data_IF_757119351952
#
_entry.id   IF_757119351952
#
_cell.length_a   1.000
_cell.length_b   1.000
_cell.length_c   1.000
_cell.angle_alpha   90.00
_cell.angle_beta   90.00
_cell.angle_gamma   90.00
#
_symmetry.space_group_name_H-M   'P 1'
#
loop_
_entity.id
_entity.type
_entity.pdbx_description
1 polymer ?
#
# COMPACT_ATOMS: atom_id res chain seq x y z
N UNK A 1 11.69 14.76 -14.04
CA UNK A 1 10.97 13.46 -13.69
C UNK A 1 11.20 13.02 -12.44
N UNK A 2 9.90 12.98 -11.35
CA UNK A 2 9.96 12.20 -9.91
C UNK A 2 10.26 10.52 -10.21
N UNK A 3 11.18 10.19 -9.40
CA UNK A 3 11.31 8.33 -9.46
C UNK A 3 9.81 8.42 -9.52
N UNK A 4 9.36 6.87 -9.79
CA UNK A 4 8.11 5.90 -9.54
C UNK A 4 8.26 4.88 -9.56
N UNK A 5 7.71 4.24 -8.79
CA UNK A 5 7.89 2.80 -8.09
C UNK A 5 6.56 2.04 -8.21
N UNK A 6 6.63 1.15 -9.38
CA UNK A 6 5.54 0.39 -9.79
C UNK A 6 5.48 -1.28 -8.51
N UNK A 7 4.89 -1.31 -8.40
CA UNK A 7 4.98 -2.35 -7.12
C UNK A 7 3.63 -3.43 -6.94
N UNK A 8 3.69 -4.04 -6.40
CA UNK A 8 2.65 -5.17 -6.19
C UNK A 8 2.44 -4.93 -4.27
N UNK A 9 1.38 -4.43 -3.85
CA UNK A 9 1.11 -3.83 -2.26
C UNK A 9 0.66 -5.34 -1.54
N UNK A 10 1.28 -5.40 -0.44
CA UNK A 10 0.59 -6.70 0.59
C UNK A 10 0.69 -6.11 1.99
N UNK A 11 -0.42 -4.97 2.38
CA UNK A 11 -1.26 -4.94 3.92
C UNK A 11 -1.50 -5.79 5.01
N UNK A 12 -0.57 -6.44 5.57
CA UNK A 12 -1.13 -7.35 6.78
C UNK A 12 -1.33 -6.18 8.07
N UNK A 13 -2.69 -5.99 8.44
CA UNK A 13 -3.21 -5.52 9.44
C UNK A 13 -4.26 -5.58 10.16
N UNK A 14 -4.85 -4.60 11.16
CA UNK A 14 -6.09 -4.64 11.86
C UNK A 14 -7.10 -3.62 11.21
N UNK A 15 -8.67 -4.29 11.11
CA UNK A 15 -9.44 -3.58 10.67
C UNK A 15 -9.71 -2.37 11.60
N UNK A 16 -10.09 -1.19 11.75
CA UNK A 16 -10.14 -0.02 12.69
C UNK A 16 -11.80 -0.61 12.87
N UNK A 17 -11.98 -0.80 11.94
CA UNK A 17 -14.34 -0.70 12.52
C UNK A 17 -14.65 -2.18 12.80
N UNK A 18 -13.63 -2.87 12.66
CA UNK A 18 -14.00 -4.30 13.20
C UNK A 18 -13.60 -5.00 14.20
N UNK A 19 -11.99 -4.97 14.38
CA UNK A 19 -11.09 -5.31 15.08
C UNK A 19 -10.32 -6.55 14.40
N UNK A 20 -11.07 -7.13 13.30
CA UNK A 20 -11.06 -8.27 13.00
C UNK A 20 -9.22 -7.93 11.89
N UNK A 21 -8.13 -8.74 11.89
CA UNK A 21 -6.85 -9.21 11.02
C UNK A 21 -7.45 -9.32 9.07
N UNK A 22 -6.85 -8.18 9.47
CA UNK A 22 -6.91 -8.17 7.55
C UNK A 22 -5.56 -8.11 6.63
N UNK A 23 -5.94 -9.36 5.64
CA UNK A 23 -4.83 -8.61 4.63
C UNK A 23 -5.10 -8.25 3.36
N UNK A 24 -4.90 -6.63 2.93
CA UNK A 24 -5.18 -6.50 1.35
C UNK A 24 -3.76 -6.52 0.65
N UNK A 25 -4.25 -6.95 -0.21
CA UNK A 25 -3.64 -7.02 -1.57
C UNK A 25 -4.11 -6.42 -2.40
N UNK A 26 -3.29 -5.25 -2.81
CA UNK A 26 -3.31 -4.49 -4.62
C UNK A 26 -2.40 -5.12 -5.71
N UNK A 27 -2.74 -5.47 -6.52
CA UNK A 27 -2.07 -6.38 -8.00
C UNK A 27 -0.55 -5.41 -8.08
N UNK A 28 -1.23 -3.92 -8.58
CA UNK A 28 -0.35 -2.82 -9.11
C UNK A 28 -0.83 -1.94 -8.26
N UNK A 29 0.30 -1.50 -8.18
CA UNK A 29 0.13 0.30 -7.27
C UNK A 29 1.69 1.07 -7.99
N UNK A 30 1.05 2.22 -8.19
CA UNK A 30 1.89 3.51 -8.27
C UNK A 30 2.29 4.03 -7.35
N UNK A 31 3.51 4.19 -7.00
CA UNK A 31 4.28 5.05 -5.98
C UNK A 31 5.05 5.95 -6.55
N UNK A 32 5.32 7.27 -6.20
CA UNK A 32 5.48 8.57 -6.54
C UNK A 32 5.74 8.61 -4.70
N UNK A 33 7.39 9.41 -4.29
CA UNK A 33 7.85 10.38 -3.10
C UNK A 33 7.03 11.64 -3.74
N UNK A 34 5.95 12.16 -2.60
CA UNK A 34 5.24 13.51 -2.33
C UNK A 34 6.32 14.55 -1.93
N UNK A 35 7.47 13.92 -0.95
CA UNK A 35 8.31 15.14 -0.52
C UNK A 35 9.57 13.65 -0.80
N UNK A 36 10.79 15.50 -0.86
CA UNK A 36 12.23 14.77 -0.94
C UNK A 36 12.72 13.81 1.08
N UNK A 37 12.81 12.52 0.44
CA UNK A 37 13.34 11.65 2.04
C UNK A 37 14.58 12.58 2.69
N UNK A 38 14.81 12.72 3.71
CA UNK A 38 15.91 13.00 4.00
C UNK A 38 16.86 12.03 4.94
N UNK A 39 17.65 11.80 4.50
CA UNK A 39 18.15 10.08 5.00
C UNK A 39 18.67 10.69 6.21
N UNK A 40 19.65 11.70 6.41
CA UNK A 40 20.27 12.45 7.39
C UNK A 40 19.62 13.10 8.58
N UNK A 41 18.11 12.64 8.37
CA UNK A 41 17.73 13.32 9.94
C UNK A 41 17.83 12.04 11.01
N UNK A 42 17.48 12.90 12.31
CA UNK A 42 17.50 12.01 13.32
C UNK A 42 16.12 11.77 14.01
N UNK A 43 14.94 12.55 13.36
CA UNK A 43 13.89 12.37 12.89
C UNK A 43 13.04 11.43 12.36
N UNK A 44 12.05 9.98 12.81
CA UNK A 44 11.52 9.29 11.95
C UNK A 44 10.94 9.50 10.79
N UNK A 45 11.92 9.06 9.85
CA UNK A 45 11.03 9.63 8.72
C UNK A 45 9.84 9.66 7.82
N UNK A 46 8.94 10.78 7.74
CA UNK A 46 7.45 10.67 7.71
C UNK A 46 7.78 10.19 5.68
N UNK A 47 7.51 8.84 5.45
CA UNK A 47 7.21 8.91 3.66
C UNK A 47 6.18 8.86 3.25
N UNK A 48 5.37 9.95 2.88
CA UNK A 48 4.55 10.44 2.25
C UNK A 48 4.27 9.71 0.48
N UNK A 49 3.64 8.50 0.35
CA UNK A 49 3.74 8.39 -0.72
C UNK A 49 2.23 8.45 -1.62
N UNK A 50 2.41 9.16 -2.35
CA UNK A 50 0.79 9.07 -3.19
C UNK A 50 1.01 8.28 -4.59
N UNK A 51 -0.56 7.62 -4.49
CA UNK A 51 -0.39 6.78 -5.91
C UNK A 51 -1.49 6.19 -5.99
N UNK A 52 -1.61 5.68 -6.97
CA UNK A 52 -3.08 5.20 -7.53
C UNK A 52 -3.43 3.91 -7.74
N UNK A 53 -4.03 3.14 -7.39
CA UNK A 53 -4.41 2.02 -7.44
C UNK A 53 -5.32 1.52 -8.68
N UNK A 54 -4.27 0.70 -9.65
CA UNK A 54 -4.25 0.52 -10.72
C UNK A 54 -5.30 -1.53 -10.87
N UNK A 55 -6.34 -1.09 -11.19
CA UNK A 55 -6.56 -2.49 -11.85
C UNK A 55 -5.87 -3.14 -13.06
N UNK A 56 -5.26 -4.35 -12.92
CA UNK A 56 -4.45 -4.72 -14.01
C UNK A 56 -5.11 -5.46 -15.06
N UNK A 57 -4.50 -5.36 -16.34
CA UNK A 57 -5.76 -6.60 -17.58
C UNK A 57 -5.39 -7.81 -17.23
N UNK A 58 -7.11 -8.27 -16.71
CA UNK A 58 -7.50 -9.56 -16.32
C UNK A 58 -7.41 -9.47 -15.01
N UNK A 59 -7.62 -8.44 -14.11
CA UNK A 59 -7.87 -8.74 -12.43
C UNK A 59 -9.24 -8.45 -12.09
N UNK A 60 -10.31 -8.74 -11.21
CA UNK A 60 -11.68 -8.31 -11.57
C UNK A 60 -11.85 -7.17 -10.33
N UNK A 61 -10.82 -6.38 -10.05
CA UNK A 61 -10.56 -5.53 -9.09
C UNK A 61 -9.16 -5.07 -8.72
N UNK A 62 -9.01 -3.93 -7.88
CA UNK A 62 -7.72 -3.08 -8.03
C UNK A 62 -7.29 -3.18 -6.95
N UNK A 63 -7.90 -3.98 -6.07
CA UNK A 63 -7.81 -5.20 -4.56
C UNK A 63 -8.57 -5.41 -3.98
N UNK A 64 -7.68 -6.69 -2.88
CA UNK A 64 -8.65 -7.96 -2.54
C UNK A 64 -8.51 -7.65 -1.05
N UNK A 65 -9.41 -8.16 -0.17
CA UNK A 65 -9.30 -8.44 0.83
C UNK A 65 -9.45 -9.58 1.83
N UNK A 66 -8.46 -10.00 1.92
CA UNK A 66 -8.61 -11.23 2.73
C UNK A 66 -8.84 -11.35 4.26
N UNK A 67 -10.14 -12.18 5.10
CA UNK A 67 -9.94 -12.00 6.05
C UNK A 67 -9.45 -13.69 6.94
N UNK A 68 -8.37 -13.28 7.18
CA UNK A 68 -7.87 -14.77 7.78
C UNK A 68 -9.03 -15.32 8.84
N UNK A 69 -9.86 -16.44 8.97
CA UNK A 69 -10.75 -17.03 9.72
C UNK A 69 -10.00 -17.23 11.22
N UNK A 70 -10.00 -16.81 12.20
CA UNK A 70 -9.69 -17.36 13.51
C UNK A 70 -10.15 -18.64 13.62
N UNK A 71 -9.14 -19.67 13.04
CA UNK A 71 -9.77 -21.06 13.73
C UNK A 71 -9.67 -20.99 15.44
#
# INVERSE_FOLDING_TARGET
MQPEVKAKLTLDGLSVIGGESIILTVPRASLAPKKAVDFLSDKPIEIELEGELLALDGETAPFYVDRPEIV
#
